data_IF_445743110472
#
_entry.id   IF_445743110472
#
_cell.length_a   1.000
_cell.length_b   1.000
_cell.length_c   1.000
_cell.angle_alpha   90.00
_cell.angle_beta   90.00
_cell.angle_gamma   90.00
#
_symmetry.space_group_name_H-M   'P 1'
#
loop_
_entity.id
_entity.type
_entity.pdbx_description
1 polymer ?
#
# COMPACT_ATOMS: atom_id res chain seq x y z
N UNK A 1 -14.89 -11.53 8.59
CA UNK A 1 -13.84 -10.82 9.47
C UNK A 1 -13.26 -9.61 8.54
N UNK A 2 -13.55 -8.35 9.30
CA UNK A 2 -13.66 -7.16 8.42
C UNK A 2 -12.41 -6.70 7.61
N UNK A 3 -12.19 -6.59 6.62
CA UNK A 3 -10.57 -5.85 5.66
C UNK A 3 -11.18 -5.02 5.88
N UNK A 4 -9.86 -4.23 6.35
CA UNK A 4 -10.10 -2.38 6.50
C UNK A 4 -9.77 -2.16 5.17
N UNK A 5 -10.66 -1.33 4.26
CA UNK A 5 -10.02 -0.55 3.06
C UNK A 5 -9.79 0.81 3.42
N UNK A 6 -9.44 1.63 2.63
CA UNK A 6 -9.54 2.87 3.12
C UNK A 6 -9.00 3.63 1.15
N UNK A 7 -9.45 4.29 1.20
CA UNK A 7 -9.46 5.69 -0.10
C UNK A 7 -8.71 6.70 0.28
N UNK A 8 -7.91 7.26 -0.55
CA UNK A 8 -7.16 8.71 -0.73
C UNK A 8 -7.39 8.95 -2.06
N UNK A 9 -6.82 10.27 -2.22
CA UNK A 9 -6.55 11.36 -3.30
C UNK A 9 -7.90 10.51 -4.48
N UNK A 10 -9.00 11.18 -4.18
CA UNK A 10 -9.67 11.16 -4.75
C UNK A 10 -10.60 9.57 -5.46
N UNK A 11 -9.91 8.52 -4.70
CA UNK A 11 -9.80 6.95 -5.38
C UNK A 11 -8.58 6.94 -5.73
N UNK A 12 -8.03 7.49 -6.50
CA UNK A 12 -6.09 6.95 -7.36
C UNK A 12 -5.74 5.85 -6.02
N UNK A 13 -5.65 6.17 -4.61
CA UNK A 13 -4.97 5.27 -4.19
C UNK A 13 -6.23 4.26 -3.38
N UNK A 14 -5.67 3.24 -3.47
CA UNK A 14 -6.65 1.85 -2.59
C UNK A 14 -5.72 1.20 -1.49
N UNK A 15 -5.78 1.67 -0.08
CA UNK A 15 -4.79 1.08 0.70
C UNK A 15 -5.78 -0.11 1.76
N UNK A 16 -4.68 -1.59 1.91
CA UNK A 16 -6.11 -2.52 2.19
C UNK A 16 -4.93 -3.03 3.49
N UNK A 17 -6.00 -2.85 4.53
CA UNK A 17 -5.16 -4.06 5.49
C UNK A 17 -5.83 -5.50 5.96
N UNK A 18 -4.98 -6.41 5.07
CA UNK A 18 -5.24 -8.08 5.51
C UNK A 18 -4.54 -8.61 6.77
N UNK A 19 -5.71 -8.80 7.60
CA UNK A 19 -5.30 -9.47 9.18
C UNK A 19 -4.99 -8.25 9.63
N UNK A 20 -4.53 -6.68 8.97
CA UNK A 20 -3.48 -5.66 10.55
C UNK A 20 -4.68 -4.43 10.03
N UNK A 21 -4.66 -4.19 10.90
CA UNK A 21 -5.20 -2.45 11.56
C UNK A 21 -4.26 -1.81 10.69
N UNK A 22 -4.85 -1.08 9.34
CA UNK A 22 -4.12 0.31 9.30
C UNK A 22 -3.72 1.66 10.51
N UNK A 23 -2.79 1.76 10.91
CA UNK A 23 -2.69 3.12 11.98
C UNK A 23 -2.90 3.84 11.30
N UNK A 24 -3.34 5.20 11.65
CA UNK A 24 -3.37 6.92 11.13
C UNK A 24 -1.76 7.12 10.47
N UNK A 25 -0.53 6.43 11.43
CA UNK A 25 0.66 7.28 10.81
C UNK A 25 1.31 6.19 9.66
N UNK A 26 0.40 5.10 9.56
CA UNK A 26 0.72 4.34 8.19
C UNK A 26 0.11 4.94 7.09
N UNK A 27 -0.78 5.44 6.95
CA UNK A 27 -1.98 6.44 6.07
C UNK A 27 -1.00 7.47 5.46
N UNK A 28 -0.69 8.64 6.48
CA UNK A 28 -0.49 9.28 6.35
C UNK A 28 1.14 9.53 5.71
N UNK A 29 1.77 8.34 5.88
CA UNK A 29 3.34 8.50 5.14
C UNK A 29 3.36 7.65 3.84
N UNK A 30 2.04 6.46 3.74
CA UNK A 30 1.71 6.39 2.40
C UNK A 30 1.05 7.76 1.56
N UNK A 31 0.23 8.21 2.13
CA UNK A 31 -0.29 8.96 1.31
C UNK A 31 0.62 10.32 0.91
N UNK A 32 1.66 10.81 1.48
CA UNK A 32 3.23 11.62 1.23
C UNK A 32 3.58 11.37 0.06
N UNK A 33 3.86 9.57 0.12
CA UNK A 33 4.83 8.98 -1.29
C UNK A 33 4.07 9.16 -2.13
N UNK A 34 2.39 8.90 -2.20
CA UNK A 34 1.76 8.60 -2.92
C UNK A 34 1.52 9.93 -3.57
N UNK A 35 0.87 11.01 -3.27
CA UNK A 35 1.17 12.53 -3.71
C UNK A 35 2.70 12.83 -4.32
N UNK A 36 3.45 12.72 -4.07
CA UNK A 36 4.99 12.70 -4.64
C UNK A 36 4.95 12.05 -6.40
N UNK A 37 4.66 10.46 -6.21
CA UNK A 37 4.19 9.64 -7.41
C UNK A 37 3.09 10.37 -8.07
N UNK A 38 1.73 10.43 -7.65
CA UNK A 38 1.14 11.46 -9.05
C UNK A 38 1.42 12.77 -9.24
N UNK A 39 2.19 13.22 -8.62
CA UNK A 39 2.65 14.35 -9.13
C UNK A 39 3.57 14.14 -10.42
N UNK A 40 4.58 13.46 -10.34
CA UNK A 40 5.75 13.16 -11.06
C UNK A 40 5.01 12.39 -12.09
N UNK A 41 4.07 11.16 -12.38
CA UNK A 41 3.74 10.23 -13.14
C UNK A 41 2.63 10.14 -13.53
N UNK A 42 1.36 11.63 -14.39
CA UNK A 42 0.21 11.49 -14.49
C UNK A 42 -0.80 10.81 -15.32
N UNK A 43 0.27 9.60 -15.46
CA UNK A 43 -0.60 8.98 -16.14
C UNK A 43 -1.04 7.13 -15.25
N UNK A 44 -0.92 8.04 -14.13
CA UNK A 44 -0.91 6.50 -13.27
C UNK A 44 -2.99 7.02 -12.88
N UNK A 45 -3.40 6.14 -13.24
CA UNK A 45 -4.91 5.40 -12.96
C UNK A 45 -5.06 5.68 -11.63
N UNK A 46 -4.33 4.55 -11.24
CA UNK A 46 -4.84 3.94 -9.69
C UNK A 46 -3.26 3.12 -8.97
N UNK A 47 -3.23 3.19 -7.82
CA UNK A 47 -2.21 2.48 -7.17
C UNK A 47 -3.40 1.76 -5.81
N UNK A 48 -2.83 0.50 -6.04
CA UNK A 48 -3.14 -0.30 -4.70
C UNK A 48 -2.55 -1.14 -4.15
N UNK A 49 -2.65 -1.03 -2.88
CA UNK A 49 -1.68 -1.19 -1.84
C UNK A 49 -2.59 -2.20 -0.96
N UNK A 50 -1.66 -3.36 -0.82
CA UNK A 50 -2.71 -4.47 0.44
C UNK A 50 -1.40 -4.66 1.22
N UNK A 51 -1.09 -4.24 2.22
CA UNK A 51 -0.47 -4.83 3.71
C UNK A 51 -0.82 -5.86 4.40
N UNK A 52 -0.18 -7.17 4.31
CA UNK A 52 0.07 -8.23 5.37
C UNK A 52 0.89 -8.04 6.65
N UNK A 53 0.62 -8.73 7.50
CA UNK A 53 1.30 -8.98 8.53
C UNK A 53 1.68 -10.95 8.82
N UNK A 54 2.54 -11.03 8.89
CA UNK A 54 2.94 -12.63 9.58
C UNK A 54 3.79 -12.57 10.59
N UNK A 55 3.61 -13.60 11.88
CA UNK A 55 4.72 -13.78 12.81
C UNK A 55 4.90 -15.62 12.10
N UNK A 56 6.44 -15.26 12.18
CA UNK A 56 7.48 -16.62 11.77
C UNK A 56 8.88 -16.60 12.63
N UNK A 57 8.78 -17.63 13.34
CA UNK A 57 10.08 -17.80 14.41
C UNK A 57 10.11 -16.39 15.18
N UNK A 58 8.76 -16.28 15.42
CA UNK A 58 9.00 -14.80 16.57
C UNK A 58 9.32 -13.51 16.48
N UNK A 59 9.38 -13.75 14.77
CA UNK A 59 9.84 -12.35 14.06
C UNK A 59 8.45 -12.30 13.43
N UNK A 60 7.96 -10.52 13.19
CA UNK A 60 6.70 -10.01 12.98
C UNK A 60 7.13 -9.37 11.16
N UNK A 61 6.97 -10.04 9.93
CA UNK A 61 7.06 -9.76 9.36
C UNK A 61 6.11 -8.82 8.57
N UNK A 62 6.18 -7.96 7.71
CA UNK A 62 5.18 -6.66 7.03
C UNK A 62 5.21 -7.25 4.99
N UNK A 63 4.14 -7.72 4.68
CA UNK A 63 4.62 -8.16 3.45
C UNK A 63 3.71 -6.95 2.38
N UNK A 64 3.69 -5.87 1.79
CA UNK A 64 3.30 -4.51 1.02
C UNK A 64 3.32 -5.71 -0.13
N UNK A 65 2.15 -5.78 -1.00
CA UNK A 65 2.03 -5.98 -2.77
C UNK A 65 1.13 -4.40 -2.88
N UNK A 66 1.81 -4.14 -4.12
CA UNK A 66 2.12 -3.06 -4.90
C UNK A 66 1.35 -3.29 -6.48
N UNK A 67 0.01 -2.82 -6.46
CA UNK A 67 -0.10 -2.87 -8.13
C UNK A 67 -0.43 -1.27 -8.60
N UNK A 68 0.00 -1.01 -9.99
CA UNK A 68 0.02 0.54 -10.23
C UNK A 68 -0.70 0.32 -11.49
N UNK A 69 -2.04 0.55 -11.47
CA UNK A 69 -2.50 0.94 -13.13
C UNK A 69 -2.39 1.84 -13.60
N UNK A 70 -1.68 1.55 -14.81
CA UNK A 70 -1.56 2.91 -15.93
C UNK A 70 -2.36 2.76 -17.05
N UNK A 71 -2.12 3.80 -18.43
CA UNK A 71 -2.51 3.49 -19.79
C UNK A 71 -1.79 2.62 -20.63
N UNK A 72 -1.38 1.44 -19.96
CA UNK A 72 -0.55 0.87 -20.84
C UNK A 72 -0.42 -1.12 -19.58
N UNK A 73 0.25 -1.89 -19.69
CA UNK A 73 0.86 -3.16 -18.66
C UNK A 73 0.77 -2.64 -17.17
N UNK A 74 0.07 -3.21 -16.55
CA UNK A 74 -0.30 -3.14 -14.93
C UNK A 74 1.37 -3.49 -14.55
N UNK A 75 1.92 -2.26 -13.41
CA UNK A 75 2.98 -2.72 -12.82
C UNK A 75 2.57 -3.44 -11.31
N UNK A 76 3.11 -4.40 -11.14
CA UNK A 76 2.96 -5.13 -9.95
C UNK A 76 4.49 -5.49 -8.97
N UNK A 77 4.64 -4.55 -7.46
CA UNK A 77 5.58 -5.19 -6.76
C UNK A 77 5.07 -5.82 -5.81
N UNK A 78 6.65 -6.54 -5.06
CA UNK A 78 6.26 -7.20 -3.38
C UNK A 78 6.95 -6.78 -3.13
N UNK A 79 7.40 -6.02 -1.69
CA UNK A 79 7.84 -5.76 -1.03
C UNK A 79 7.98 -6.46 0.68
N UNK A 80 8.69 -7.23 1.44
CA UNK A 80 8.84 -8.05 2.81
C UNK A 80 9.54 -7.53 3.73
N UNK A 81 9.64 -6.83 4.78
CA UNK A 81 10.30 -6.05 5.91
C UNK A 81 9.77 -6.57 7.15
N UNK A 82 11.11 -6.61 7.80
CA UNK A 82 10.85 -6.44 9.75
C UNK A 82 10.33 -5.26 9.79
N UNK A 83 10.35 -3.92 8.98
CA UNK A 83 9.89 -2.58 9.34
C UNK A 83 8.21 -2.29 8.54
N UNK A 84 7.84 -2.21 9.29
CA UNK A 84 6.58 -1.66 8.84
C UNK A 84 6.31 0.15 8.06
N UNK A 85 7.40 0.90 8.09
CA UNK A 85 7.16 2.03 7.62
C UNK A 85 8.90 2.26 6.64
N UNK A 86 9.05 1.17 6.05
CA UNK A 86 10.30 1.11 5.45
C UNK A 86 9.82 1.09 4.41
#
# INVERSE_FOLDING_TARGET
MPHTVFSLHSGQLILRGIHLGLTTAMKDALAIRAEKLFRHEPEILRVRIDVTSSLRGGVRDFTAKGRIEIAGPDLAATVTTTNAYL
#
